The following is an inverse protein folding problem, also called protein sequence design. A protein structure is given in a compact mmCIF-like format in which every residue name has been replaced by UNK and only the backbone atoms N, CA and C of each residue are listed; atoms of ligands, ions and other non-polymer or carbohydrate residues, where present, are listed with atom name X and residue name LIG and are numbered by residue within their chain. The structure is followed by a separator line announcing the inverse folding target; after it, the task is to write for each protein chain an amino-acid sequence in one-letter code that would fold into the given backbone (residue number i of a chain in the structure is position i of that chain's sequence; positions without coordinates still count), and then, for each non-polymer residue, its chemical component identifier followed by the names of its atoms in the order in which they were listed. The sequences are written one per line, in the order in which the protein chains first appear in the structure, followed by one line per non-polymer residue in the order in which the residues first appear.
data_IF_805305264438
#
_entry.id   IF_805305264438
#
_cell.length_a   1.000
_cell.length_b   1.000
_cell.length_c   1.000
_cell.angle_alpha   90.00
_cell.angle_beta   90.00
_cell.angle_gamma   90.00
#
_symmetry.space_group_name_H-M   'P 1'
#
loop_
_entity.id
_entity.type
_entity.pdbx_description
1 polymer ?
#
# COMPACT_ATOMS: atom_id res chain seq x y z
N UNK A 1 -0.77 16.00 -23.29
CA UNK A 1 0.58 15.63 -23.06
C UNK A 1 0.64 14.74 -22.26
N UNK A 2 1.41 13.28 -22.82
CA UNK A 2 1.16 12.06 -22.32
C UNK A 2 2.28 11.97 -21.51
N UNK A 3 1.93 12.00 -19.78
CA UNK A 3 3.53 11.70 -18.77
C UNK A 3 3.82 10.86 -18.21
N UNK A 4 4.77 10.17 -17.99
CA UNK A 4 4.71 9.11 -17.09
C UNK A 4 5.66 8.92 -15.89
N UNK A 5 5.40 8.52 -14.95
CA UNK A 5 6.13 8.76 -13.36
C UNK A 5 6.56 7.44 -13.09
N UNK A 6 7.97 6.90 -13.40
CA UNK A 6 8.84 5.81 -12.83
C UNK A 6 9.46 5.99 -11.14
N UNK A 7 9.18 5.53 -10.48
CA UNK A 7 9.99 5.99 -9.43
C UNK A 7 10.77 4.46 -8.96
N UNK A 8 12.20 4.33 -8.93
CA UNK A 8 12.74 3.54 -8.44
C UNK A 8 12.99 3.67 -6.75
N UNK A 9 12.68 2.43 -6.00
CA UNK A 9 12.54 2.03 -4.96
C UNK A 9 13.66 0.72 -4.31
N UNK A 10 13.68 1.15 -2.86
CA UNK A 10 14.13 0.02 -2.42
C UNK A 10 12.95 -0.65 -1.91
N UNK A 11 13.32 -2.39 -2.09
CA UNK A 11 12.45 -3.41 -2.10
C UNK A 11 11.96 -3.87 -0.57
N UNK A 12 12.51 -3.55 0.51
CA UNK A 12 12.23 -3.79 1.22
C UNK A 12 11.23 -3.05 2.18
N UNK A 13 10.93 -2.04 1.67
CA UNK A 13 10.10 -1.05 2.34
C UNK A 13 8.95 -0.54 1.32
N UNK A 14 9.13 -1.04 0.01
CA UNK A 14 7.92 -0.80 -1.14
C UNK A 14 6.50 -1.09 -0.71
N UNK A 15 6.88 -1.72 0.11
CA UNK A 15 5.10 -2.32 0.39
C UNK A 15 3.95 -1.44 1.33
N UNK A 16 5.28 -1.24 1.79
CA UNK A 16 4.61 0.47 2.89
C UNK A 16 4.43 1.83 2.07
N UNK A 17 5.71 2.37 0.88
CA UNK A 17 5.54 3.07 0.31
C UNK A 17 4.13 3.17 -0.92
N UNK A 18 4.17 2.08 -1.34
CA UNK A 18 2.86 1.74 -2.12
C UNK A 18 1.81 2.58 -1.68
N UNK A 19 1.04 1.91 -0.54
CA UNK A 19 -0.40 2.18 -0.28
C UNK A 19 -0.21 3.98 0.40
N UNK A 20 1.17 4.39 0.87
CA UNK A 20 1.60 5.85 1.41
C UNK A 20 1.09 6.14 0.13
N UNK A 21 1.59 5.88 -1.06
CA UNK A 21 1.55 7.60 -1.82
C UNK A 21 -0.03 7.08 -2.81
N UNK A 22 -0.19 5.81 -2.51
CA UNK A 22 -2.01 5.70 -3.09
C UNK A 22 -3.10 6.17 -2.00
N UNK A 23 -2.75 6.59 -1.14
CA UNK A 23 -3.32 7.06 -0.19
C UNK A 23 -2.98 8.83 -0.08
N UNK A 24 -1.75 9.34 -0.30
CA UNK A 24 -1.36 10.58 -0.11
C UNK A 24 -1.79 11.24 -1.65
N UNK A 25 -1.82 10.53 -2.49
CA UNK A 25 -1.80 11.27 -4.21
C UNK A 25 -3.39 10.43 -4.69
N UNK A 26 -3.83 12.33 -4.74
CA UNK A 26 -5.38 11.94 -5.42
C UNK A 26 -5.66 12.66 -6.65
N UNK A 27 -6.51 12.67 -7.57
CA UNK A 27 -7.06 13.22 -8.82
C UNK A 27 -5.52 13.17 -9.70
N UNK A 28 -4.53 11.91 -9.80
CA UNK A 28 -3.78 11.48 -10.28
C UNK A 28 -4.11 11.65 -12.30
N UNK A 29 -3.14 12.28 -13.03
CA UNK A 29 -3.58 12.86 -14.41
C UNK A 29 -2.84 11.89 -15.36
N UNK A 30 -1.75 11.21 -14.46
CA UNK A 30 -0.82 10.25 -15.17
C UNK A 30 -0.64 9.38 -14.51
N UNK A 31 -0.09 8.05 -15.18
CA UNK A 31 0.64 6.41 -14.22
C UNK A 31 2.01 6.97 -13.40
N UNK A 32 1.29 6.16 -12.35
CA UNK A 32 3.00 6.54 -11.49
C UNK A 32 2.84 4.91 -11.11
N UNK A 33 4.58 4.48 -11.27
CA UNK A 33 4.85 3.31 -11.47
C UNK A 33 6.08 3.24 -10.25
N UNK A 34 5.87 2.52 -8.92
CA UNK A 34 6.97 2.03 -8.27
C UNK A 34 7.96 0.60 -8.90
N UNK A 35 8.89 0.77 -8.83
CA UNK A 35 9.70 -0.80 -9.15
C UNK A 35 10.89 -0.55 -8.16
N UNK A 36 12.01 -1.62 -8.48
CA UNK A 36 12.84 -1.89 -7.59
C UNK A 36 13.92 -3.08 -8.34
N UNK A 37 14.80 -3.63 -7.70
CA UNK A 37 15.55 -4.52 -8.13
C UNK A 37 15.70 -5.66 -6.66
N UNK A 38 16.30 -6.59 -6.94
CA UNK A 38 16.85 -7.86 -5.96
C UNK A 38 18.22 -7.49 -6.33
N UNK A 39 18.79 -7.37 -7.56
CA UNK A 39 20.55 -7.66 -7.70
C UNK A 39 20.51 -6.20 -8.46
N UNK A 40 21.56 -5.60 -7.91
CA UNK A 40 21.92 -3.81 -8.53
C UNK A 40 22.17 -4.11 -10.11
N UNK A 41 22.08 -3.12 -11.00
CA UNK A 41 21.76 -2.84 -12.28
C UNK A 41 22.99 -2.91 -12.37
N UNK A 42 24.10 -2.19 -11.81
CA UNK A 42 26.03 -1.72 -11.71
C UNK A 42 26.62 -3.10 -11.90
N UNK A 43 25.72 -4.23 -11.47
CA UNK A 43 26.52 -5.42 -11.09
C UNK A 43 27.04 -5.94 -12.05
N UNK A 44 28.88 -5.76 -12.47
CA UNK A 44 29.46 -6.82 -13.24
C UNK A 44 29.42 -8.15 -13.18
N UNK A 45 28.88 -8.64 -12.77
CA UNK A 45 28.95 -9.78 -13.41
C UNK A 45 27.56 -10.78 -12.91
N UNK A 46 26.45 -10.26 -12.22
CA UNK A 46 24.75 -10.83 -12.17
C UNK A 46 24.54 -10.00 -13.04
N UNK A 47 23.01 -10.80 -13.52
CA UNK A 47 22.21 -10.41 -14.47
C UNK A 47 21.28 -9.86 -13.18
N UNK A 48 20.78 -8.53 -13.20
CA UNK A 48 19.92 -7.77 -13.01
C UNK A 48 18.45 -7.99 -13.00
N UNK A 49 17.79 -8.55 -12.11
CA UNK A 49 16.11 -7.73 -12.34
C UNK A 49 15.39 -6.36 -12.58
N UNK A 50 16.75 -5.71 -12.19
CA UNK A 50 16.19 -4.05 -12.80
C UNK A 50 16.11 -4.31 -14.18
N UNK A 51 16.49 -4.38 -15.35
CA UNK A 51 16.43 -4.37 -16.38
C UNK A 51 15.11 -4.90 -16.90
N UNK A 52 14.75 -6.00 -16.21
CA UNK A 52 13.30 -6.36 -16.74
C UNK A 52 11.87 -5.61 -16.13
N UNK A 53 12.33 -5.30 -14.61
CA UNK A 53 11.21 -4.36 -14.12
C UNK A 53 11.39 -3.22 -14.58
N UNK A 54 12.42 -2.59 -14.94
CA UNK A 54 12.64 -1.56 -15.45
C UNK A 54 11.70 -1.41 -16.77
N UNK A 55 11.52 -2.47 -17.90
CA UNK A 55 11.36 -2.68 -18.88
C UNK A 55 9.73 -2.83 -19.19
N UNK A 56 9.76 -3.45 -17.83
CA UNK A 56 7.94 -4.02 -17.56
C UNK A 56 7.47 -2.34 -16.89
N UNK A 57 7.90 -1.63 -16.21
CA UNK A 57 7.25 -0.70 -15.74
C UNK A 57 7.16 0.42 -16.82
N UNK A 58 7.88 0.69 -17.74
CA UNK A 58 7.81 1.51 -19.08
C UNK A 58 6.83 0.87 -19.81
N UNK A 59 6.27 -0.31 -20.44
CA UNK A 59 5.50 -0.60 -21.14
C UNK A 59 4.34 -0.71 -20.15
N UNK A 60 3.83 -0.76 -18.74
CA UNK A 60 2.90 -0.69 -17.95
C UNK A 60 2.26 1.09 -17.82
N UNK A 61 3.52 1.74 -17.64
CA UNK A 61 3.10 3.04 -18.28
C UNK A 61 2.30 3.40 -19.29
N UNK A 62 3.23 2.86 -20.25
CA UNK A 62 2.16 3.77 -21.65
C UNK A 62 1.45 2.88 -22.04
N UNK A 63 0.41 1.60 -21.51
CA UNK A 63 -1.24 0.88 -21.28
C UNK A 63 -1.92 1.19 -20.82
N UNK A 64 -1.52 1.27 -19.49
CA UNK A 64 -2.81 1.39 -18.27
C UNK A 64 -3.60 2.49 -18.50
N UNK A 65 -4.74 2.20 -18.56
CA UNK A 65 -6.06 3.54 -18.06
C UNK A 65 -6.82 3.35 -17.46
N UNK A 66 -7.54 4.02 -16.51
CA UNK A 66 -7.26 5.31 -16.38
C UNK A 66 -6.50 5.25 -15.56
N UNK A 67 -5.69 6.74 -16.21
CA UNK A 67 -4.08 7.04 -14.66
C UNK A 67 -3.81 6.50 -13.71
N UNK A 68 -3.86 5.45 -12.93
CA UNK A 68 -2.61 4.91 -12.22
C UNK A 68 -1.31 4.61 -11.26
N UNK A 69 -1.55 4.73 -10.27
CA UNK A 69 -0.70 4.32 -9.34
C UNK A 69 -0.54 2.72 -9.24
N UNK A 70 0.52 2.08 -9.14
CA UNK A 70 1.13 0.62 -9.36
C UNK A 70 2.54 0.46 -9.03
N UNK A 71 2.69 -0.14 -8.63
CA UNK A 71 4.05 -1.11 -8.60
C UNK A 71 3.77 -2.05 -9.55
N UNK A 72 5.48 -2.33 -10.45
CA UNK A 72 5.87 -3.48 -10.89
C UNK A 72 6.83 -4.28 -10.64
N UNK A 73 7.02 -5.31 -10.37
CA UNK A 73 8.10 -6.79 -10.23
C UNK A 73 7.76 -7.84 -10.59
N UNK A 74 8.67 -8.47 -10.18
CA UNK A 74 8.46 -10.05 -10.45
C UNK A 74 9.27 -10.01 -12.06
N UNK A 75 10.33 -9.90 -12.15
CA UNK A 75 10.85 -9.51 -13.30
C UNK A 75 9.99 -8.61 -14.43
N UNK A 76 9.33 -7.88 -13.93
CA UNK A 76 8.65 -6.70 -14.92
C UNK A 76 7.04 -7.38 -15.44
N UNK A 77 6.92 -8.56 -15.05
CA UNK A 77 5.75 -9.01 -15.74
C UNK A 77 4.51 -9.07 -14.85
N UNK A 78 4.56 -8.12 -13.38
CA UNK A 78 3.35 -7.84 -12.83
C UNK A 78 3.40 -6.72 -12.58
N UNK A 79 2.20 -6.11 -12.52
CA UNK A 79 1.93 -4.53 -12.14
C UNK A 79 0.68 -4.72 -11.01
N UNK A 80 1.03 -4.28 -9.99
CA UNK A 80 0.14 -4.18 -8.87
C UNK A 80 -0.24 -2.67 -8.17
N UNK A 81 -1.60 -2.70 -7.94
CA UNK A 81 -2.41 -1.83 -7.52
C UNK A 81 -2.68 -1.58 -6.11
N UNK A 82 -2.40 -2.51 -5.79
CA UNK A 82 -3.35 -3.09 -4.27
C UNK A 82 -2.35 -3.54 -3.56
N UNK A 83 -2.76 -4.16 -2.33
CA UNK A 83 -2.33 -4.72 -1.23
C UNK A 83 -0.77 -5.90 -1.74
N UNK A 84 0.62 -5.19 -1.08
CA UNK A 84 1.67 -6.10 -1.75
C UNK A 84 2.46 -6.41 -0.73
N UNK A 85 2.85 -7.65 -0.54
CA UNK A 85 3.74 -8.31 0.24
C UNK A 85 5.34 -8.79 0.07
N UNK A 86 6.29 -8.20 0.20
CA UNK A 86 7.31 -9.19 0.13
C UNK A 86 7.74 -10.44 0.87
N UNK A 87 8.04 -11.49 0.17
CA UNK A 87 7.76 -13.08 0.55
C UNK A 87 9.35 -13.45 -0.18
N UNK A 88 9.90 -13.30 -0.48
CA UNK A 88 11.13 -13.48 -1.22
C UNK A 88 12.36 -12.55 -0.86
N UNK A 89 13.49 -13.04 -0.78
CA UNK A 89 14.63 -12.61 -0.17
C UNK A 89 15.78 -11.84 -1.54
N UNK A 90 15.69 -12.68 -2.44
CA UNK A 90 17.03 -12.44 -3.58
C UNK A 90 16.33 -12.77 -4.40
N UNK A 91 14.84 -13.59 -4.75
CA UNK A 91 14.96 -13.72 -6.39
C UNK A 91 14.26 -12.19 -6.86
N UNK A 92 14.40 -12.56 -8.17
CA UNK A 92 13.11 -11.11 -9.13
C UNK A 92 11.39 -11.72 -8.20
N UNK A 93 11.21 -12.49 -8.21
CA UNK A 93 10.03 -13.01 -8.20
C UNK A 93 9.42 -12.85 -6.62
N UNK A 94 10.12 -11.54 -6.24
CA UNK A 94 10.00 -10.90 -4.57
C UNK A 94 8.98 -10.40 -4.26
N UNK A 95 7.54 -10.20 -4.89
CA UNK A 95 6.55 -10.09 -4.05
C UNK A 95 5.39 -10.78 -4.41
N UNK A 96 4.54 -10.88 -3.44
CA UNK A 96 2.98 -10.94 -4.57
C UNK A 96 1.64 -10.17 -3.35
N UNK A 97 1.06 -10.43 -5.02
CA UNK A 97 -0.59 -9.64 -4.64
C UNK A 97 -1.36 -9.98 -5.86
N UNK A 98 -2.33 -8.79 -6.12
CA UNK A 98 -3.68 -9.74 -6.92
C UNK A 98 -3.01 -8.47 -7.60
N UNK A 99 -2.02 -9.12 -8.77
CA UNK A 99 -2.16 -8.15 -10.37
C UNK A 99 -3.52 -7.45 -11.35
N UNK A 100 -2.73 -6.26 -11.43
CA UNK A 100 -4.26 -5.62 -12.39
C UNK A 100 -3.72 -5.53 -13.50
N UNK A 101 -2.59 -6.11 -13.68
CA UNK A 101 -1.71 -6.56 -15.35
C UNK A 101 -0.65 -7.76 -15.17
N UNK A 102 -0.79 -8.59 -16.41
CA UNK A 102 0.77 -9.27 -16.44
C UNK A 102 1.59 -9.16 -17.71
N UNK A 103 2.45 -9.11 -18.04
CA UNK A 103 3.13 -9.23 -19.02
C UNK A 103 3.70 -10.55 -19.49
N UNK A 104 3.28 -11.22 -20.36
CA UNK A 104 4.29 -12.57 -21.24
C UNK A 104 4.96 -12.15 -22.39
N UNK A 105 6.32 -12.44 -22.85
CA UNK A 105 7.07 -11.58 -23.33
C UNK A 105 6.90 -10.47 -23.71
N UNK A 106 6.29 -9.72 -24.90
CA UNK A 106 5.85 -8.38 -24.39
C UNK A 106 4.47 -7.83 -24.93
N UNK A 107 3.30 -9.16 -24.03
CA UNK A 107 1.83 -9.01 -24.68
C UNK A 107 1.49 -8.58 -23.14
N UNK A 108 1.10 -7.61 -22.90
CA UNK A 108 0.25 -7.10 -21.77
C UNK A 108 -1.30 -7.60 -21.35
N UNK A 109 -1.63 -8.55 -20.46
CA UNK A 109 -2.91 -9.00 -20.01
C UNK A 109 -3.71 -8.79 -18.94
N UNK A 110 -4.40 -7.77 -19.10
CA UNK A 110 -5.52 -7.53 -17.88
C UNK A 110 -6.08 -8.51 -16.86
N UNK A 111 -5.91 -8.33 -15.72
CA UNK A 111 -6.14 -9.47 -15.01
C UNK A 111 -7.48 -9.02 -13.49
N UNK A 112 -7.16 -7.91 -13.30
CA UNK A 112 -8.09 -7.45 -11.98
C UNK A 112 -8.41 -6.13 -11.99
N UNK A 113 -9.08 -5.71 -11.51
CA UNK A 113 -9.14 -3.71 -10.72
C UNK A 113 -9.93 -3.45 -12.18
N UNK A 114 -9.88 -1.96 -12.09
CA UNK A 114 -10.68 -0.91 -12.63
C UNK A 114 -9.86 -0.22 -14.02
N UNK A 115 -8.93 -1.05 -13.89
CA UNK A 115 -7.76 -0.11 -15.14
C UNK A 115 -7.91 -1.02 -16.22
N UNK A 116 -8.00 -0.84 -17.51
CA UNK A 116 -7.85 -1.22 -18.77
C UNK A 116 -6.39 -1.08 -19.84
N UNK A 117 -6.66 -1.80 -20.12
CA UNK A 117 -5.07 -1.77 -21.44
C UNK A 117 -5.69 -0.91 -22.50
N UNK A 118 -4.73 0.50 -22.95
CA UNK A 118 -4.67 1.03 -24.36
C UNK A 118 -3.97 0.38 -25.28
N UNK A 119 -4.12 0.82 -26.20
CA UNK A 119 -3.24 0.79 -27.36
C UNK A 119 -1.52 1.38 -26.22
N UNK A 120 -0.33 0.61 -26.91
CA UNK A 120 1.28 1.49 -26.30
C UNK A 120 1.29 2.91 -26.89
N UNK A 121 1.51 3.82 -25.96
CA UNK A 121 1.52 5.72 -26.52
C UNK A 121 2.82 5.48 -26.11
N UNK A 122 3.09 6.20 -26.76
CA UNK A 122 5.09 7.15 -27.16
C UNK A 122 4.83 8.47 -25.62
N UNK A 123 5.36 8.29 -24.47
CA UNK A 123 5.27 9.72 -23.38
C UNK A 123 5.82 10.84 -23.65
N UNK A 124 5.01 11.76 -23.76
CA UNK A 124 5.99 13.16 -24.26
C UNK A 124 6.71 13.48 -23.01
N UNK A 125 6.79 12.96 -21.73
CA UNK A 125 8.07 13.16 -21.09
C UNK A 125 7.76 11.80 -19.71
N UNK A 126 9.05 11.14 -19.46
CA UNK A 126 8.98 10.08 -18.62
C UNK A 126 9.87 10.78 -17.18
N UNK A 127 8.91 11.01 -16.05
CA UNK A 127 9.58 11.56 -15.07
C UNK A 127 10.52 10.43 -14.35
N UNK A 128 11.69 10.07 -14.23
CA UNK A 128 12.03 9.44 -13.18
C UNK A 128 12.98 10.20 -12.12
N UNK A 129 12.32 9.25 -10.76
CA UNK A 129 11.98 9.66 -9.38
C UNK A 129 13.56 8.11 -8.87
N UNK A 130 14.33 9.26 -8.00
CA UNK A 130 15.19 7.59 -7.88
C UNK A 130 15.40 8.18 -6.25
N UNK A 131 15.40 7.52 -5.46
CA UNK A 131 15.18 6.76 -3.94
C UNK A 131 16.32 6.41 -3.39
N UNK A 132 17.38 5.46 -4.25
CA UNK A 132 18.61 4.64 -3.33
C UNK A 132 18.00 2.82 -3.57
N UNK A 133 18.05 2.67 -2.83
CA UNK A 133 17.94 1.29 -2.69
C UNK A 133 18.68 0.26 -3.77
N UNK A 134 18.91 -0.90 -3.84
CA UNK A 134 19.37 -2.05 -4.42
C UNK A 134 19.97 -1.87 -5.78
N UNK A 135 18.71 -1.22 -6.94
CA UNK A 135 18.26 -0.62 -7.89
C UNK A 135 19.65 -0.07 -8.77
N UNK A 136 19.72 1.17 -7.68
CA UNK A 136 20.77 2.31 -7.83
C UNK A 136 22.27 1.71 -7.03
N UNK A 137 22.52 0.65 -6.16
CA UNK A 137 23.50 0.88 -6.05
C UNK A 137 24.69 0.44 -6.46
N UNK A 138 25.51 0.56 -6.27
CA UNK A 138 27.11 -0.05 -6.45
C UNK A 138 28.01 -0.59 -5.41
N UNK A 139 29.04 -1.51 -5.96
CA UNK A 139 29.87 -2.29 -5.36
C UNK A 139 30.70 -1.30 -4.75
N UNK A 140 30.93 -1.46 -3.07
CA UNK A 140 32.21 -0.90 -2.60
C UNK A 140 33.25 -1.62 -2.67
N UNK A 141 34.26 -0.77 -3.86
CA UNK A 141 35.58 -1.83 -4.50
C UNK A 141 36.67 -1.03 -3.31
N UNK A 142 36.92 -2.91 -2.82
CA UNK A 142 37.97 -2.77 -1.95
C UNK A 142 38.05 -2.40 -0.18
N UNK A 143 37.02 -2.59 0.15
CA UNK A 143 36.67 -2.29 1.68
C UNK A 143 35.90 -3.92 1.93
N UNK A 144 34.83 -4.21 1.64
CA UNK A 144 33.67 -5.45 1.22
C UNK A 144 32.55 -5.14 0.31
N UNK A 145 32.05 -6.37 -0.11
CA UNK A 145 31.17 -6.87 -1.00
C UNK A 145 29.87 -6.06 -0.73
N UNK A 146 29.83 -5.48 0.18
CA UNK A 146 28.93 -3.96 0.57
C UNK A 146 28.33 -3.31 -0.69
N UNK A 147 26.96 -3.11 -0.88
CA UNK A 147 26.69 -2.12 -1.94
C UNK A 147 25.93 -1.09 -0.79
N UNK A 148 26.28 0.55 -1.72
CA UNK A 148 25.90 1.29 -1.68
C UNK A 148 25.53 2.82 -2.55
N UNK A 149 24.41 2.97 -2.35
CA UNK A 149 24.05 3.87 -3.25
C UNK A 149 24.73 4.69 -4.28
N UNK A 150 24.52 4.96 -5.21
CA UNK A 150 25.44 5.22 -6.31
C UNK A 150 24.59 5.91 -7.45
N UNK A 151 25.49 5.85 -8.73
CA UNK A 151 24.73 6.66 -10.24
C UNK A 151 23.67 5.80 -10.42
N UNK A 152 22.34 6.28 -10.75
CA UNK A 152 21.52 5.82 -11.05
C UNK A 152 21.66 5.18 -13.16
N UNK A 153 21.95 3.84 -13.01
CA UNK A 153 21.83 2.97 -14.08
C UNK A 153 20.96 3.07 -15.37
N UNK A 154 20.04 3.49 -14.34
CA UNK A 154 18.05 2.92 -14.79
C UNK A 154 18.25 4.12 -15.94
N UNK A 155 18.58 5.67 -15.94
CA UNK A 155 18.70 6.69 -17.22
C UNK A 155 18.99 5.97 -18.64
N UNK A 156 20.55 5.22 -18.39
CA UNK A 156 21.38 5.62 -19.55
C UNK A 156 20.32 4.40 -19.76
N UNK A 157 19.88 3.30 -19.07
CA UNK A 157 19.67 1.89 -19.43
C UNK A 157 18.22 2.42 -20.14
N UNK A 158 17.17 3.28 -20.08
CA UNK A 158 16.07 3.70 -20.37
C UNK A 158 16.13 4.51 -22.00
N UNK A 159 17.23 5.12 -21.79
CA UNK A 159 17.93 6.11 -23.18
C UNK A 159 18.33 5.12 -24.39
N UNK A 160 19.18 4.11 -23.71
CA UNK A 160 19.45 2.76 -24.87
C UNK A 160 18.99 1.87 -25.29
N UNK A 161 17.79 1.32 -24.19
CA UNK A 161 16.89 0.07 -24.84
C UNK A 161 15.74 0.36 -24.88
N UNK A 162 14.92 2.11 -24.47
CA UNK A 162 13.71 1.92 -24.81
C UNK A 162 13.76 3.65 -25.54
N UNK A 163 14.67 3.91 -26.68
CA UNK A 163 14.29 5.29 -27.09
C UNK A 163 13.04 5.61 -27.27
N UNK A 164 12.42 4.75 -27.63
CA UNK A 164 10.96 4.81 -28.75
C UNK A 164 10.05 5.03 -27.49
N UNK A 165 10.18 4.80 -26.56
CA UNK A 165 9.26 4.44 -25.20
C UNK A 165 8.79 6.05 -24.74
N UNK A 166 9.44 6.94 -25.19
CA UNK A 166 9.07 8.98 -24.49
C UNK A 166 10.24 9.51 -25.32
N UNK A 167 9.53 10.99 -25.46
CA UNK A 167 10.31 11.86 -26.76
C UNK A 167 11.80 12.91 -25.47
N UNK A 168 10.91 12.71 -23.90
CA UNK A 168 11.97 13.00 -23.09
C UNK A 168 12.23 12.79 -21.98
N UNK A 169 13.38 13.00 -21.23
CA UNK A 169 12.91 11.87 -20.13
C UNK A 169 13.74 13.42 -18.82
N UNK A 170 12.97 13.56 -17.65
CA UNK A 170 13.14 14.49 -16.38
C UNK A 170 14.23 13.19 -15.25
N UNK A 171 15.03 13.59 -14.39
CA UNK A 171 15.71 12.83 -13.58
C UNK A 171 15.07 13.72 -12.63
N UNK A 172 14.74 12.66 -11.45
CA UNK A 172 14.74 13.61 -9.96
C UNK A 172 15.49 12.85 -8.88
N UNK A 173 15.90 13.53 -7.99
CA UNK A 173 17.19 12.73 -7.32
C UNK A 173 16.14 13.35 -5.58
N UNK A 174 15.36 12.66 -5.47
CA UNK A 174 14.93 13.13 -4.29
C UNK A 174 15.48 12.89 -2.95
N UNK A 175 16.29 11.46 -2.44
CA UNK A 175 16.76 10.81 -2.12
C UNK A 175 17.87 9.34 -2.79
N UNK A 176 19.12 9.19 -1.38
CA UNK A 176 19.64 8.12 -1.89
C UNK A 176 20.09 7.19 -0.48
N UNK A 177 18.85 6.28 -0.87
CA UNK A 177 18.65 5.55 0.43
C UNK A 177 19.00 4.41 0.83
N UNK A 178 19.50 3.83 1.38
CA UNK A 178 19.28 2.14 1.62
C UNK A 178 17.25 1.74 2.16
N UNK A 179 16.94 0.68 1.81
CA UNK A 179 15.56 0.19 2.06
C UNK A 179 15.39 0.71 3.46
N UNK A 180 16.07 0.10 4.60
CA UNK A 180 16.22 0.13 6.10
C UNK A 180 16.19 1.42 6.71
N UNK A 181 16.45 2.56 5.68
CA UNK A 181 16.96 3.83 5.97
C UNK A 181 15.32 4.91 5.59
N UNK A 182 14.61 4.28 4.89
CA UNK A 182 13.08 4.93 4.13
C UNK A 182 12.43 5.33 5.76
N UNK A 183 12.51 6.54 5.37
CA UNK A 183 11.30 7.14 6.91
C UNK A 183 9.97 7.65 6.41
N UNK A 184 9.21 8.07 7.22
CA UNK A 184 8.04 8.80 6.83
C UNK A 184 8.18 9.97 5.83
N UNK A 185 9.16 11.05 6.62
CA UNK A 185 9.94 12.63 5.93
C UNK A 185 10.12 12.03 4.39
N UNK A 186 11.37 10.79 4.34
CA UNK A 186 11.06 10.44 2.51
C UNK A 186 10.26 10.05 1.81
N UNK A 187 9.22 9.16 2.50
CA UNK A 187 8.04 9.01 1.72
C UNK A 187 7.31 10.11 1.54
N UNK A 188 6.72 10.74 2.79
CA UNK A 188 6.10 12.47 2.01
C UNK A 188 7.00 13.28 0.88
N UNK A 189 8.71 13.36 0.83
CA UNK A 189 9.27 14.18 -0.09
C UNK A 189 8.77 13.11 -1.70
N UNK A 190 9.00 11.97 -1.23
CA UNK A 190 8.62 11.21 -2.54
C UNK A 190 6.88 11.67 -3.39
N UNK A 191 6.30 11.52 -2.50
CA UNK A 191 4.90 11.96 -2.52
C UNK A 191 4.85 13.33 -3.25
N UNK A 192 5.11 14.59 -2.60
CA UNK A 192 5.78 15.91 -2.90
C UNK A 192 6.11 15.60 -4.53
N UNK A 193 7.52 15.13 -4.72
CA UNK A 193 8.05 15.07 -6.01
C UNK A 193 7.18 14.63 -7.17
N UNK A 194 6.27 13.45 -6.56
CA UNK A 194 5.30 12.77 -7.58
C UNK A 194 4.30 14.19 -7.90
N UNK A 195 3.73 14.66 -7.07
CA UNK A 195 2.79 15.25 -7.21
C UNK A 195 3.41 16.56 -7.92
N UNK A 196 4.68 17.17 -7.93
CA UNK A 196 5.06 18.13 -8.91
C UNK A 196 5.20 17.72 -10.07
N UNK A 197 5.72 16.49 -10.17
CA UNK A 197 5.23 15.99 -11.83
C UNK A 197 4.72 16.01 -12.53
N UNK A 198 3.26 15.40 -11.25
CA UNK A 198 1.85 15.25 -12.18
C UNK A 198 1.41 16.43 -12.56
N UNK A 199 1.51 17.45 -11.50
CA UNK A 199 0.45 18.79 -11.68
C UNK A 199 1.42 19.36 -12.78
N UNK A 200 2.82 19.60 -12.46
CA UNK A 200 3.81 20.65 -13.37
C UNK A 200 3.93 21.42 -12.92
N UNK A 201 3.56 21.81 -11.45
CA UNK A 201 3.61 22.80 -10.72
C UNK A 201 4.45 22.99 -9.53
N UNK A 202 5.37 23.99 -9.72
CA UNK A 202 6.63 24.27 -8.59
C UNK A 202 6.54 25.01 -7.20
N UNK A 203 5.26 25.66 -7.11
CA UNK A 203 4.57 26.32 -5.94
C UNK A 203 4.82 25.31 -4.64
N UNK A 204 5.97 25.97 -3.98
CA UNK A 204 5.96 25.52 -2.46
C UNK A 204 4.74 25.75 -1.48
N UNK A 205 3.50 26.41 -2.19
CA UNK A 205 2.09 26.85 -1.23
C UNK A 205 1.57 25.62 -0.66
N UNK A 206 1.59 25.75 0.21
CA UNK A 206 0.57 24.19 1.07
C UNK A 206 -0.52 24.88 0.99
N UNK A 207 -1.16 25.92 0.55
CA UNK A 207 -2.81 26.26 0.35
C UNK A 207 -3.23 25.72 -0.69
N UNK A 208 -1.96 24.98 -1.82
CA UNK A 208 -2.22 24.38 -3.35
C UNK A 208 -1.99 23.52 -3.17
N UNK A 209 -1.51 22.80 -2.31
CA UNK A 209 -1.61 21.26 -3.01
C UNK A 209 -2.56 20.35 -2.96
N UNK A 210 -3.48 20.95 -4.00
CA UNK A 210 -4.72 20.30 -4.39
C UNK A 210 -4.21 18.88 -4.74
N UNK A 211 -4.90 17.76 -4.16
CA UNK A 211 -4.64 16.01 -4.90
C UNK A 211 -3.38 15.68 -3.56
N UNK A 212 -2.75 16.40 -3.02
CA UNK A 212 -1.80 15.80 -1.97
C UNK A 212 -2.39 15.66 -0.50
N UNK A 213 -2.47 14.89 -0.12
CA UNK A 213 -2.73 14.62 1.24
C UNK A 213 -1.90 13.51 2.26
N UNK A 214 -1.33 14.59 3.13
CA UNK A 214 -0.26 13.96 3.88
C UNK A 214 -0.66 13.81 5.15
N UNK A 215 -1.90 13.94 5.39
CA UNK A 215 -2.31 13.34 6.84
C UNK A 215 -2.49 12.11 7.11
N UNK A 216 -1.64 11.75 7.95
CA UNK A 216 -1.40 10.34 8.56
C UNK A 216 -0.87 10.50 9.90
N UNK A 217 -1.87 9.42 10.67
CA UNK A 217 -0.94 9.48 12.16
C UNK A 217 0.26 8.83 12.36
N UNK A 218 0.44 8.50 13.60
CA UNK A 218 1.67 7.85 13.48
C UNK A 218 1.69 6.57 15.13
N UNK A 219 0.71 6.85 15.89
CA UNK A 219 0.19 6.19 16.75
C UNK A 219 -0.25 4.17 16.37
N UNK A 220 -0.12 3.63 15.10
CA UNK A 220 -0.69 2.53 14.44
C UNK A 220 0.50 1.43 14.69
N UNK A 221 0.50 0.85 16.01
CA UNK A 221 1.19 -0.54 15.87
C UNK A 221 0.84 -1.71 15.01
N UNK A 222 1.47 -2.16 14.79
CA UNK A 222 1.78 -3.45 14.51
C UNK A 222 2.19 -4.78 15.37
N UNK A 223 1.28 -6.13 16.09
CA UNK A 223 1.37 -6.37 16.91
C UNK A 223 1.10 -7.98 16.50
N UNK A 224 2.35 -8.80 16.49
CA UNK A 224 2.03 -10.42 15.74
C UNK A 224 1.54 -11.04 16.80
N UNK A 225 0.84 -11.79 16.87
CA UNK A 225 0.54 -13.63 17.66
C UNK A 225 1.56 -14.45 17.99
N UNK A 226 2.00 -14.46 18.89
CA UNK A 226 2.93 -15.66 18.78
C UNK A 226 2.49 -16.69 20.00
N UNK A 227 2.90 -17.74 20.42
CA UNK A 227 3.19 -18.60 21.25
C UNK A 227 3.84 -18.67 22.64
N UNK A 228 4.02 -17.44 23.10
CA UNK A 228 4.94 -16.90 23.65
C UNK A 228 4.55 -15.42 24.31
N UNK A 229 3.89 -14.66 23.74
CA UNK A 229 3.24 -13.14 23.99
C UNK A 229 1.79 -13.55 24.94
N UNK A 230 2.07 -12.79 26.33
CA UNK A 230 1.12 -12.72 26.78
C UNK A 230 0.12 -11.44 27.04
N UNK A 231 -1.12 -11.67 27.49
CA UNK A 231 -2.19 -10.76 27.73
C UNK A 231 -1.40 -9.38 27.94
N UNK A 232 -0.84 -9.58 28.82
CA UNK A 232 0.09 -8.13 29.48
C UNK A 232 0.78 -7.39 28.48
N UNK A 233 1.58 -8.00 27.56
CA UNK A 233 2.28 -7.49 26.39
C UNK A 233 1.41 -6.84 25.27
N UNK A 234 0.19 -7.48 25.08
CA UNK A 234 -0.71 -7.35 23.71
C UNK A 234 -1.81 -5.97 24.65
N UNK A 235 -1.86 -5.69 25.72
CA UNK A 235 -2.66 -4.65 26.30
C UNK A 235 -1.55 -3.16 26.51
N UNK A 236 0.36 -3.78 26.66
CA UNK A 236 0.96 -2.85 26.74
C UNK A 236 1.09 -1.99 25.10
N UNK A 237 0.70 -2.92 23.85
CA UNK A 237 0.55 -2.78 23.01
C UNK A 237 -0.29 -1.35 22.51
N UNK A 238 -1.47 -1.72 23.15
CA UNK A 238 -3.11 -1.00 23.14
C UNK A 238 -2.57 0.55 23.54
N UNK A 239 -1.79 0.20 25.15
CA UNK A 239 -2.12 1.07 25.80
C UNK A 239 -1.41 2.49 24.80
N UNK A 240 0.05 2.19 24.61
CA UNK A 240 0.73 3.39 23.50
C UNK A 240 0.08 3.69 21.92
N UNK A 241 -0.64 2.85 21.91
CA UNK A 241 -1.32 2.62 20.54
C UNK A 241 -2.73 3.92 19.99
N UNK A 242 -2.78 4.50 19.10
CA UNK A 242 -3.89 5.24 18.59
C UNK A 242 -4.86 4.15 18.15
N UNK A 243 -4.08 3.11 17.51
CA UNK A 243 -5.05 1.49 16.54
C UNK A 243 -3.60 0.36 16.44
N UNK A 244 -4.57 -0.33 16.95
CA UNK A 244 -3.38 -1.25 16.47
C UNK A 244 -3.95 -2.45 15.48
N UNK A 245 -3.01 -3.34 14.66
CA UNK A 245 -3.13 -4.48 13.98
C UNK A 245 -2.34 -5.25 14.63
N UNK A 246 -2.91 -5.96 14.90
CA UNK A 246 -3.05 -7.78 15.56
C UNK A 246 -3.04 -8.78 14.03
N UNK A 247 -1.87 -8.65 13.87
CA UNK A 247 -1.12 -10.09 12.67
C UNK A 247 -1.96 -11.36 13.46
N UNK A 248 -2.36 -12.04 13.03
CA UNK A 248 -3.10 -13.38 13.56
C UNK A 248 -2.75 -14.25 12.98
N UNK A 249 -3.28 -15.71 13.64
CA UNK A 249 -2.53 -16.85 12.72
C UNK A 249 -3.52 -17.65 11.52
N UNK A 250 -3.17 -18.17 10.98
CA UNK A 250 -3.39 -18.72 9.57
C UNK A 250 -4.68 -17.58 8.76
N UNK A 251 -5.87 -18.11 9.38
CA UNK A 251 -7.01 -17.10 8.53
C UNK A 251 -7.38 -15.77 8.90
N UNK A 252 -6.08 -15.17 10.23
CA UNK A 252 -6.67 -13.86 11.42
C UNK A 252 -7.02 -14.27 12.28
N UNK A 253 -6.76 -16.17 13.22
CA UNK A 253 -7.52 -16.93 14.26
C UNK A 253 -5.75 -15.82 15.61
N UNK A 254 -6.50 -15.54 16.31
CA UNK A 254 -5.97 -15.29 17.96
C UNK A 254 -6.60 -15.59 19.13
N UNK A 255 -5.57 -16.22 19.83
CA UNK A 255 -5.91 -16.94 21.36
C UNK A 255 -7.03 -16.12 21.74
N UNK A 256 -8.01 -16.84 22.26
CA UNK A 256 -9.23 -16.46 23.07
C UNK A 256 -9.97 -16.40 24.15
N UNK A 257 -8.92 -17.48 24.76
CA UNK A 257 -9.20 -18.11 26.11
C UNK A 257 -9.10 -17.76 27.13
N UNK A 258 -10.05 -17.50 28.10
CA UNK A 258 -9.78 -16.32 29.36
C UNK A 258 -8.55 -17.11 30.26
N UNK A 259 -8.32 -18.25 30.08
CA UNK A 259 -7.78 -19.35 30.74
C UNK A 259 -6.23 -19.20 30.61
N UNK A 260 -5.68 -18.75 29.38
CA UNK A 260 -4.04 -18.96 28.69
C UNK A 260 -3.85 -17.24 29.21
N UNK A 261 -2.43 -17.41 29.26
CA UNK A 261 -2.40 -16.48 30.11
C UNK A 261 -1.60 -15.79 28.34
N UNK A 262 -1.76 -16.21 26.93
CA UNK A 262 -1.91 -16.00 25.61
C UNK A 262 -3.02 -14.84 25.24
N UNK A 263 -3.91 -14.79 25.79
CA UNK A 263 -5.43 -14.62 25.72
C UNK A 263 -5.37 -12.68 25.09
N UNK A 264 -5.17 -13.03 23.91
CA UNK A 264 -5.19 -11.81 23.12
C UNK A 264 -6.27 -10.93 23.16
N UNK A 265 -7.74 -11.50 22.83
CA UNK A 265 -9.27 -10.95 23.02
C UNK A 265 -9.09 -9.69 24.91
N UNK A 266 -8.89 -9.79 25.53
CA UNK A 266 -8.09 -9.02 26.67
C UNK A 266 -7.93 -7.57 25.99
N UNK A 267 -6.70 -7.72 25.16
CA UNK A 267 -6.39 -6.29 24.50
C UNK A 267 -7.47 -5.76 23.65
N UNK A 268 -8.28 -6.31 22.70
CA UNK A 268 -9.00 -5.86 22.28
C UNK A 268 -10.36 -4.86 23.04
N UNK A 269 -10.40 -5.94 24.23
CA UNK A 269 -11.75 -5.09 25.00
C UNK A 269 -10.72 -3.89 26.06
N UNK A 270 -10.23 -4.02 25.96
CA UNK A 270 -9.05 -2.79 26.50
C UNK A 270 -9.14 -1.20 25.53
N UNK A 271 -8.85 -2.14 24.07
CA UNK A 271 -9.02 -0.94 23.16
C UNK A 271 -10.41 -0.40 22.97
N UNK A 272 -11.06 -1.26 23.23
CA UNK A 272 -12.63 -0.90 22.86
C UNK A 272 -12.89 -0.15 24.16
N UNK A 273 -12.57 -0.03 25.42
CA UNK A 273 -13.14 0.63 26.58
C UNK A 273 -11.93 1.98 26.53
N UNK A 274 -10.74 1.96 25.28
CA UNK A 274 -10.15 3.10 25.01
C UNK A 274 -10.64 3.77 23.94
N UNK A 275 -11.93 3.19 22.84
CA UNK A 275 -12.45 3.96 22.04
C UNK A 275 -11.00 4.01 20.65
N UNK A 276 -10.24 3.00 20.84
CA UNK A 276 -9.29 2.99 19.90
C UNK A 276 -9.69 1.58 18.74
N UNK A 277 -9.67 1.38 17.37
CA UNK A 277 -9.61 0.59 15.88
C UNK A 277 -8.62 -0.48 16.80
N UNK A 278 -9.10 -2.06 16.30
CA UNK A 278 -8.04 -2.94 16.74
C UNK A 278 -8.61 -3.66 15.38
N UNK A 279 -7.63 -4.32 14.49
CA UNK A 279 -7.74 -4.61 13.30
C UNK A 279 -7.40 -6.00 13.59
N UNK A 280 -7.90 -6.75 13.08
CA UNK A 280 -7.03 -8.40 13.11
C UNK A 280 -7.20 -8.72 11.74
N UNK A 281 -5.87 -9.54 11.40
CA UNK A 281 -5.31 -9.81 10.29
C UNK A 281 -4.61 -11.26 9.92
N UNK A 282 -3.97 -11.73 9.27
CA UNK A 282 -3.35 -12.56 9.23
C UNK A 282 -1.44 -11.99 8.97
N UNK A 283 -0.76 -12.68 9.78
CA UNK A 283 0.41 -13.26 9.83
C UNK A 283 0.87 -13.75 7.84
N UNK A 284 -0.16 -14.65 7.37
CA UNK A 284 0.01 -15.01 6.46
C UNK A 284 0.07 -13.73 4.95
N UNK A 285 1.04 -13.94 4.52
CA UNK A 285 0.59 -12.66 3.61
C UNK A 285 0.14 -12.96 2.60
N UNK A 286 -0.68 -14.46 2.20
CA UNK A 286 -1.50 -14.74 0.55
C UNK A 286 -2.66 -15.01 1.34
N UNK A 287 -3.82 -14.69 0.70
CA UNK A 287 -5.40 -15.00 0.89
C UNK A 287 -5.88 -13.94 1.72
N UNK A 288 -7.30 -13.97 1.69
CA UNK A 288 -7.79 -13.11 2.87
C UNK A 288 -8.19 -13.97 4.42
N UNK A 289 -7.90 -12.82 4.94
CA UNK A 289 -8.65 -13.52 6.38
C UNK A 289 -9.66 -13.70 6.44
N UNK A 290 -9.99 -14.92 7.35
CA UNK A 290 -11.61 -15.94 7.12
C UNK A 290 -12.10 -15.92 8.32
N UNK A 291 -12.52 -15.51 9.04
CA UNK A 291 -13.32 -16.16 10.69
C UNK A 291 -14.22 -16.91 10.45
N UNK A 292 -13.83 -17.78 9.98
CA UNK A 292 -14.18 -19.52 10.10
C UNK A 292 -14.60 -19.68 11.52
N UNK A 293 -13.28 -19.90 12.00
CA UNK A 293 -13.26 -20.66 13.48
C UNK A 293 -13.52 -19.41 14.55
N UNK A 294 -14.21 -20.38 15.88
CA UNK A 294 -14.92 -19.70 16.87
C UNK A 294 -13.59 -18.60 17.58
N UNK A 295 -12.34 -18.85 17.55
CA UNK A 295 -11.17 -18.21 18.00
C UNK A 295 -10.76 -16.79 17.48
N UNK A 296 -10.85 -16.60 15.81
CA UNK A 296 -11.35 -15.62 15.31
C UNK A 296 -12.62 -15.06 14.96
N UNK A 297 -13.52 -15.55 15.07
CA UNK A 297 -15.20 -14.84 15.02
C UNK A 297 -15.30 -14.15 16.06
N UNK A 298 -14.82 -14.93 17.37
CA UNK A 298 -15.19 -14.33 18.80
C UNK A 298 -14.51 -12.66 18.22
N UNK A 299 -13.37 -12.49 17.93
CA UNK A 299 -13.02 -10.99 17.90
C UNK A 299 -13.60 -10.23 17.15
N UNK A 300 -14.46 -10.53 15.74
CA UNK A 300 -15.12 -9.92 14.82
C UNK A 300 -16.52 -9.53 15.78
N UNK A 301 -17.51 -10.43 16.24
CA UNK A 301 -18.38 -10.50 17.30
C UNK A 301 -18.14 -9.24 18.13
N UNK A 302 -16.91 -9.60 18.88
CA UNK A 302 -16.85 -8.46 19.84
C UNK A 302 -15.89 -6.86 19.80
N UNK A 303 -16.03 -6.69 18.70
CA UNK A 303 -15.66 -5.53 17.93
C UNK A 303 -14.26 -5.18 17.03
N UNK A 304 -13.60 -6.41 16.55
CA UNK A 304 -12.76 -6.22 15.80
C UNK A 304 -12.50 -5.61 14.46
N UNK A 305 -11.94 -5.59 13.93
CA UNK A 305 -12.35 -4.80 12.10
C UNK A 305 -11.11 -5.94 11.59
N UNK A 306 -12.02 -6.73 10.60
CA UNK A 306 -11.01 -7.46 9.82
C UNK A 306 -10.20 -6.54 8.61
N UNK A 307 -8.90 -7.49 8.77
CA UNK A 307 -8.08 -7.01 7.80
C UNK A 307 -8.05 -7.50 6.43
N UNK A 308 -9.57 -8.29 6.25
CA UNK A 308 -9.66 -9.11 5.16
C UNK A 308 -8.26 -9.44 4.31
N UNK A 309 -8.05 -8.49 2.83
CA UNK A 309 -7.29 -9.10 1.80
C UNK A 309 -6.35 -8.14 1.99
N UNK A 310 -5.90 -6.90 2.79
CA UNK A 310 -4.80 -5.92 3.17
C UNK A 310 -3.57 -6.79 3.88
N UNK A 311 -2.24 -6.55 3.43
CA UNK A 311 -1.09 -6.99 4.13
C UNK A 311 -0.96 -6.37 5.42
N UNK A 312 -0.21 -6.51 6.10
CA UNK A 312 0.47 -6.06 7.45
C UNK A 312 0.77 -4.19 7.19
N UNK A 313 1.51 -3.81 5.89
CA UNK A 313 1.87 -2.75 5.28
C UNK A 313 0.99 -1.69 5.59
N UNK A 314 -0.60 -2.62 4.36
CA UNK A 314 -1.85 -2.02 3.53
C UNK A 314 -2.71 -1.79 4.87
N UNK A 315 -2.88 -2.71 5.85
CA UNK A 315 -3.72 -2.60 6.85
C UNK A 315 -3.23 -1.04 8.06
N UNK A 316 -1.81 -0.93 7.99
CA UNK A 316 -0.99 0.02 8.92
C UNK A 316 -1.59 1.21 7.98
N UNK A 317 -1.31 1.65 6.88
CA UNK A 317 -0.96 2.51 6.64
C UNK A 317 -2.43 3.38 5.96
N UNK A 318 -3.55 2.22 5.88
CA UNK A 318 -5.06 2.44 5.56
C UNK A 318 -5.72 3.40 7.06
N UNK A 319 -4.95 2.46 8.53
CA UNK A 319 -5.32 2.90 9.75
C UNK A 319 -4.96 4.47 10.03
N UNK A 320 -3.53 4.47 9.87
CA UNK A 320 -3.21 5.74 9.60
C UNK A 320 -3.56 6.70 9.08
N UNK A 321 -3.94 6.96 8.06
CA UNK A 321 -4.65 7.57 6.87
C UNK A 321 -6.20 7.81 7.32
N UNK A 322 -7.04 6.96 8.00
CA UNK A 322 -7.81 7.21 8.55
C UNK A 322 -8.39 8.24 9.85
N UNK A 323 -7.41 7.67 10.51
CA UNK A 323 -6.77 8.57 12.32
C UNK A 323 -6.43 9.62 11.77
N UNK A 324 -5.44 10.02 10.56
CA UNK A 324 -4.80 11.31 9.93
C UNK A 324 -6.27 12.48 10.11
N UNK A 325 -7.24 12.26 9.92
CA UNK A 325 -8.75 12.63 9.43
C UNK A 325 -9.67 12.35 10.22
N UNK A 326 -9.65 12.45 11.47
CA UNK A 326 -10.70 11.63 12.85
C UNK A 326 -11.40 12.76 13.18
N UNK A 327 -11.11 14.10 12.97
CA UNK A 327 -11.78 15.23 12.91
C UNK A 327 -12.58 15.72 11.80
N UNK A 328 -12.71 15.77 10.62
CA UNK A 328 -13.28 15.34 9.21
C UNK A 328 -14.03 13.87 9.38
N UNK A 329 -13.65 12.86 9.95
CA UNK A 329 -14.29 11.38 10.36
C UNK A 329 -15.53 11.75 11.08
N UNK A 330 -15.13 12.17 12.03
CA UNK A 330 -16.08 12.83 13.11
C UNK A 330 -17.43 14.07 12.73
N UNK A 331 -17.07 14.26 11.96
CA UNK A 331 -18.19 15.32 11.22
C UNK A 331 -18.80 14.79 10.25
N UNK A 332 -18.34 14.10 9.63
CA UNK A 332 -18.99 13.34 8.27
C UNK A 332 -20.14 12.09 9.06
N UNK A 333 -19.60 11.66 10.12
CA UNK A 333 -20.24 10.77 10.70
C UNK A 333 -21.42 11.11 11.66
N UNK A 334 -21.21 12.20 12.42
CA UNK A 334 -22.48 13.15 12.51
C UNK A 334 -23.38 13.57 11.53
N UNK A 335 -23.08 13.81 10.60
CA UNK A 335 -23.87 14.21 9.09
C UNK A 335 -25.06 12.91 8.96
N UNK A 336 -23.75 11.93 8.77
CA UNK A 336 -24.43 11.06 8.32
C UNK A 336 -25.81 10.12 9.47
N UNK A 337 -25.37 10.35 10.14
CA UNK A 337 -26.03 10.10 11.55
C UNK A 337 -25.45 8.56 12.11
N UNK A 338 -23.96 8.70 12.12
CA UNK A 338 -23.35 7.01 12.18
C UNK A 338 -22.79 7.70 13.75
N UNK A 339 -21.75 6.60 14.25
CA UNK A 339 -20.53 6.85 14.81
C UNK A 339 -19.72 6.80 14.25
N UNK A 340 -18.98 7.60 14.99
CA UNK A 340 -17.12 7.81 14.27
C UNK A 340 -16.58 6.48 14.27
N UNK A 341 -16.71 5.40 14.85
CA UNK A 341 -16.52 4.24 15.06
C UNK A 341 -17.06 3.63 13.55
N UNK A 342 -18.53 3.49 13.44
CA UNK A 342 -19.12 2.78 12.44
C UNK A 342 -18.38 3.39 11.26
N UNK A 343 -18.09 4.83 11.07
CA UNK A 343 -17.75 5.34 9.71
C UNK A 343 -16.36 4.80 9.66
N UNK A 344 -15.61 4.73 10.33
CA UNK A 344 -13.98 4.62 10.45
C UNK A 344 -14.01 3.04 9.71
N UNK A 345 -14.67 1.75 10.37
CA UNK A 345 -14.93 0.80 10.37
C UNK A 345 -15.58 -0.25 8.79
N UNK A 346 -16.78 0.71 8.58
CA UNK A 346 -17.09 1.30 6.66
C UNK A 346 -16.07 1.46 5.77
N UNK A 347 -15.06 2.79 5.95
CA UNK A 347 -14.06 3.22 5.51
C UNK A 347 -12.92 2.56 5.40
N UNK A 348 -12.48 1.96 6.36
CA UNK A 348 -11.30 0.43 6.45
C UNK A 348 -11.87 -0.65 5.63
N UNK A 349 -13.05 -0.79 5.91
CA UNK A 349 -13.57 -2.04 4.39
C UNK A 349 -13.72 -1.64 2.84
N UNK A 350 -13.64 -0.32 3.55
CA UNK A 350 -14.34 -0.25 1.63
C UNK A 350 -13.14 -0.57 1.02
N UNK A 351 -13.24 -1.25 -0.56
CA UNK A 351 -12.46 -2.42 -1.95
C UNK A 351 -12.61 -3.15 -1.29
N UNK A 352 -12.73 -3.47 -0.12
CA UNK A 352 -11.85 -5.08 0.40
C UNK A 352 -12.27 -6.18 -0.26
N UNK A 353 -11.91 -7.37 -0.58
CA UNK A 353 -11.63 -8.49 -1.52
C UNK A 353 -11.84 -9.78 -0.67
N UNK A 354 -13.19 -9.60 0.06
CA UNK A 354 -13.07 -10.88 1.17
C UNK A 354 -13.28 -12.61 0.10
N UNK A 355 -12.47 -13.90 0.40
CA UNK A 355 -12.74 -14.59 -0.38
C UNK A 355 -13.53 -15.48 -1.05
N UNK A 356 -15.21 -15.23 -0.97
CA UNK A 356 -16.03 -15.48 -1.55
C UNK A 356 -17.11 -14.94 -1.27
N UNK A 357 -18.68 -14.89 -1.22
CA UNK A 357 -19.52 -14.01 -1.39
C UNK A 357 -20.03 -14.69 0.14
N UNK A 358 -19.61 -15.94 0.47
CA UNK A 358 -20.42 -16.35 1.71
C UNK A 358 -19.24 -15.69 3.22
N UNK A 359 -17.84 -15.74 2.70
CA UNK A 359 -17.11 -15.33 3.65
C UNK A 359 -17.69 -13.81 3.73
N UNK A 360 -17.98 -13.08 3.17
CA UNK A 360 -18.29 -11.59 3.07
C UNK A 360 -20.04 -11.99 4.28
N UNK A 361 -20.75 -12.22 3.45
CA UNK A 361 -22.07 -12.29 4.44
C UNK A 361 -21.42 -12.55 5.91
N UNK A 362 -20.75 -13.78 6.16
CA UNK A 362 -20.31 -14.41 7.73
C UNK A 362 -19.69 -13.28 8.68
N UNK A 363 -18.94 -12.26 7.73
CA UNK A 363 -18.49 -11.12 8.31
C UNK A 363 -19.71 -10.03 8.72
N UNK A 364 -20.40 -9.82 7.73
CA UNK A 364 -21.49 -9.20 8.39
C UNK A 364 -22.61 -9.75 9.34
N UNK A 365 -22.67 -10.83 9.69
CA UNK A 365 -23.49 -11.10 10.83
C UNK A 365 -22.73 -11.78 12.01
N UNK A 366 -21.12 -11.68 11.74
CA UNK A 366 -20.51 -11.34 13.18
C UNK A 366 -20.15 -10.07 13.76
N UNK A 367 -19.95 -9.07 12.61
CA UNK A 367 -20.30 -7.93 13.19
C UNK A 367 -21.75 -7.25 13.65
N UNK A 368 -22.50 -8.09 13.49
CA UNK A 368 -23.98 -7.97 13.66
C UNK A 368 -24.81 -6.80 12.78
N UNK A 369 -24.03 -6.46 12.11
CA UNK A 369 -24.89 -5.85 10.56
C UNK A 369 -24.51 -4.31 10.75
N UNK A 370 -23.21 -3.65 11.99
CA UNK A 370 -22.96 -2.96 12.15
C UNK A 370 -22.39 -2.06 11.04
N UNK A 371 -21.75 -2.40 10.10
CA UNK A 371 -21.14 -2.08 9.23
C UNK A 371 -21.25 -2.24 7.70
N UNK A 372 -21.78 -1.33 7.11
CA UNK A 372 -21.99 -1.35 5.39
C UNK A 372 -20.81 -1.71 4.85
N UNK A 373 -20.70 -3.09 3.99
CA UNK A 373 -19.47 -3.48 3.06
C UNK A 373 -20.15 -3.09 1.94
N UNK A 374 -18.66 -1.33 1.18
CA UNK A 374 -18.79 -1.35 0.23
C UNK A 374 -18.00 -2.08 -1.26
N UNK A 375 -18.17 -1.62 -2.45
CA UNK A 375 -17.99 -2.30 -3.41
C UNK A 375 -16.41 -1.61 -3.75
N UNK A 376 -16.28 -0.61 -3.82
CA UNK A 376 -14.94 0.32 -4.20
C UNK A 376 -14.62 0.83 -3.30
N UNK A 377 -13.37 0.88 -2.83
CA UNK A 377 -11.81 1.59 -1.98
C UNK A 377 -12.76 3.09 -2.25
N UNK A 378 -13.01 4.10 -1.20
CA UNK A 378 -13.26 5.63 -1.21
C UNK A 378 -11.99 6.30 -1.09
N UNK A 379 -11.04 5.79 -0.52
CA UNK A 379 -10.11 6.33 -0.12
C UNK A 379 -8.95 6.82 -1.12
N UNK A 380 -9.20 6.11 -2.26
CA UNK A 380 -7.88 6.02 -3.64
C UNK A 380 -8.60 6.94 -4.49
N UNK A 381 -7.23 8.04 -4.94
CA UNK A 381 -7.62 8.33 -5.97
C UNK A 381 -8.82 9.74 -5.95
N UNK A 382 -9.42 10.14 -4.58
CA UNK A 382 -10.25 11.33 -4.44
C UNK A 382 -9.55 12.16 -2.90
N UNK A 383 -10.21 13.34 -3.40
CA UNK A 383 -9.67 13.76 -1.86
C UNK A 383 -10.76 13.40 -0.76
N UNK A 384 -10.29 13.10 0.77
CA UNK A 384 -10.75 12.77 1.90
C UNK A 384 -12.44 13.40 1.81
N UNK A 385 -12.62 14.68 1.75
CA UNK A 385 -14.07 15.56 2.01
C UNK A 385 -14.82 15.30 1.30
N UNK A 386 -14.25 14.71 -0.31
CA UNK A 386 -15.20 14.73 -1.23
C UNK A 386 -15.95 13.44 -1.07
N UNK A 387 -16.03 12.72 0.37
CA UNK A 387 -16.37 11.13 0.07
C UNK A 387 -17.95 10.98 0.60
N UNK A 388 -17.96 12.28 1.34
CA UNK A 388 -19.36 12.39 2.09
C UNK A 388 -20.54 12.48 1.03
N UNK A 389 -20.51 12.90 0.03
CA UNK A 389 -21.63 12.48 -0.90
C UNK A 389 -21.94 11.30 -1.77
N UNK A 390 -20.38 11.18 -1.74
CA UNK A 390 -21.13 9.51 -2.30
C UNK A 390 -21.04 8.17 -1.35
N UNK A 391 -20.24 8.53 0.05
CA UNK A 391 -21.14 8.01 1.32
C UNK A 391 -22.85 7.96 1.14
N UNK A 392 -22.99 9.74 1.26
CA UNK A 392 -24.73 9.69 1.07
C UNK A 392 -25.58 8.70 0.27
N UNK A 393 -25.17 8.69 -1.01
CA UNK A 393 -25.91 7.55 -1.94
C UNK A 393 -25.74 6.74 -1.94
N UNK A 394 -24.75 6.27 -1.20
CA UNK A 394 -24.21 4.39 -0.95
C UNK A 394 -25.36 3.88 0.31
N UNK A 395 -25.64 4.74 0.94
CA UNK A 395 -25.96 4.42 2.95
C UNK A 395 -27.42 4.75 2.61
N UNK A 396 -28.26 5.35 1.52
CA UNK A 396 -29.51 5.54 1.36
C UNK A 396 -30.22 4.29 0.44
N UNK A 397 -29.44 3.40 -0.05
CA UNK A 397 -29.73 2.11 -0.46
C UNK A 397 -29.78 1.17 0.40
#
# INVERSE_FOLDING_TARGET
MERGILITHGTDTLAWTLPFLRYALKNLDCNVCLTGSQVPMEHAFAHSDGFQNVHGAVRFLSMLEPPTLFAVFNNGTEAFEDSLAKVERWRGSAFIGSPIATMEWDEIQHRAGDARLREPVVLDELHLITTGGTIDSAPIHGRDDSLIPGYSVVEDFLRMAMPDAFHSIAVHRVCSVDSAEMTRPLMEAIAREVWRCATGRTDENPAVEDGLDLHFAQGVELCYCDPFRHKDDYCQVVDRAQAVVLAGYGGGNACANPQLPENALEALKLAREQGKPFILTSQVPIGPADFVYETGARFIREGAISGVDNSLPECQLRAMYLLGHERELGQMASNLGLSAETLFETLFLSGMKFRNPASRQNYQKLSGGRVQLLKHDLLVGRPFVGIEDELRELLKK
#
